data_IF_902433686013
#
_entry.id   IF_902433686013
#
_cell.length_a   1.000
_cell.length_b   1.000
_cell.length_c   1.000
_cell.angle_alpha   90.00
_cell.angle_beta   90.00
_cell.angle_gamma   90.00
#
_symmetry.space_group_name_H-M   'P 1'
#
loop_
_entity.id
_entity.type
_entity.pdbx_description
1 polymer ?
#
# COMPACT_ATOMS: atom_id res chain seq x y z
N UNK A 1 -44.45 -15.50 -26.68
CA UNK A 1 -44.51 -16.26 -28.14
C UNK A 1 -44.37 -17.47 -27.91
N UNK A 2 -45.17 -18.19 -28.36
CA UNK A 2 -45.95 -19.98 -28.52
C UNK A 2 -44.47 -20.44 -29.09
N UNK A 3 -43.35 -21.32 -28.21
CA UNK A 3 -41.71 -21.44 -29.07
C UNK A 3 -42.44 -22.39 -29.99
N UNK A 4 -42.15 -22.16 -31.07
CA UNK A 4 -42.36 -23.38 -32.37
C UNK A 4 -41.00 -24.43 -32.22
N UNK A 5 -41.71 -25.12 -31.20
CA UNK A 5 -40.29 -26.58 -31.51
C UNK A 5 -40.36 -26.94 -32.61
N UNK A 6 -39.13 -26.73 -33.04
CA UNK A 6 -38.50 -27.73 -34.35
C UNK A 6 -39.25 -29.17 -33.98
N UNK A 7 -39.89 -29.73 -35.08
CA UNK A 7 -40.32 -31.12 -35.27
C UNK A 7 -38.53 -31.84 -35.70
N UNK A 8 -38.36 -32.82 -34.36
CA UNK A 8 -37.41 -33.38 -35.24
C UNK A 8 -37.18 -33.64 -37.10
N UNK A 9 -36.72 -32.94 -37.96
CA UNK A 9 -37.04 -33.11 -39.03
C UNK A 9 -35.20 -34.30 -39.41
N UNK A 10 -35.73 -35.60 -39.39
CA UNK A 10 -34.65 -36.42 -39.59
C UNK A 10 -34.19 -35.82 -40.86
N UNK A 11 -32.96 -35.53 -41.10
CA UNK A 11 -32.27 -35.25 -42.57
C UNK A 11 -31.73 -36.62 -43.01
N UNK A 12 -32.64 -36.54 -44.42
CA UNK A 12 -32.04 -38.08 -44.80
C UNK A 12 -30.92 -37.65 -44.95
N UNK A 13 -29.80 -38.90 -44.43
CA UNK A 13 -28.20 -39.05 -44.80
C UNK A 13 -27.77 -38.72 -46.05
N UNK A 14 -27.61 -37.62 -46.27
CA UNK A 14 -26.45 -36.89 -47.52
C UNK A 14 -25.30 -38.01 -47.85
N UNK A 15 -25.30 -38.76 -48.66
CA UNK A 15 -24.12 -39.39 -48.84
C UNK A 15 -23.29 -38.87 -49.90
N UNK A 16 -22.28 -38.49 -50.43
CA UNK A 16 -21.56 -37.99 -51.12
C UNK A 16 -20.29 -38.85 -51.59
N UNK A 17 -20.52 -39.08 -52.61
CA UNK A 17 -19.53 -40.26 -53.46
C UNK A 17 -19.20 -39.87 -54.49
N UNK A 18 -17.82 -40.36 -54.46
CA UNK A 18 -16.68 -39.64 -56.04
C UNK A 18 -16.23 -40.55 -56.85
N UNK A 19 -16.23 -40.26 -57.81
CA UNK A 19 -15.51 -41.12 -58.75
C UNK A 19 -14.40 -40.85 -59.56
N UNK A 20 -13.38 -41.02 -59.22
CA UNK A 20 -11.84 -40.16 -60.64
C UNK A 20 -11.98 -41.30 -61.51
N UNK A 21 -11.48 -40.81 -62.68
CA UNK A 21 -11.19 -41.72 -63.89
C UNK A 21 -9.46 -41.66 -63.85
N UNK A 22 -9.20 -43.13 -63.95
CA UNK A 22 -7.54 -43.33 -64.31
C UNK A 22 -6.89 -42.42 -64.96
N UNK A 23 -5.55 -42.07 -64.33
CA UNK A 23 -4.66 -40.84 -64.24
C UNK A 23 -3.03 -40.72 -64.95
N UNK A 24 -3.91 -41.72 -66.02
CA UNK A 24 -1.85 -42.08 -66.30
C UNK A 24 -2.01 -40.86 -67.77
N UNK A 25 -1.31 -40.26 -68.05
CA UNK A 25 -0.78 -39.19 -69.08
C UNK A 25 0.42 -40.15 -70.09
N UNK A 26 0.22 -40.48 -71.00
CA UNK A 26 1.67 -41.07 -71.64
C UNK A 26 1.76 -40.18 -72.51
N UNK A 27 3.45 -39.71 -72.98
CA UNK A 27 4.27 -39.05 -74.37
C UNK A 27 5.23 -40.10 -74.62
N UNK A 28 5.49 -39.30 -75.98
CA UNK A 28 6.69 -40.38 -76.27
C UNK A 28 8.08 -39.94 -76.19
N UNK A 29 8.41 -39.85 -74.81
CA UNK A 29 9.36 -39.40 -73.83
C UNK A 29 11.18 -39.91 -74.40
N UNK A 30 11.17 -40.98 -74.83
CA UNK A 30 12.01 -42.13 -75.34
C UNK A 30 12.45 -41.21 -76.87
N UNK A 31 11.89 -41.56 -77.40
CA UNK A 31 11.68 -40.49 -78.79
C UNK A 31 12.03 -39.18 -78.61
N UNK A 32 11.65 -38.66 -78.13
CA UNK A 32 11.97 -37.36 -78.30
C UNK A 32 13.38 -36.93 -77.12
N UNK A 33 13.41 -37.85 -76.25
CA UNK A 33 14.92 -38.04 -75.72
C UNK A 33 16.16 -38.37 -76.58
N UNK A 34 15.80 -39.30 -77.27
CA UNK A 34 17.18 -39.86 -78.66
C UNK A 34 17.15 -38.43 -79.38
N UNK A 35 16.03 -38.12 -80.02
CA UNK A 35 16.43 -36.72 -80.97
C UNK A 35 17.08 -35.71 -80.37
N UNK A 36 16.49 -35.18 -79.23
CA UNK A 36 17.13 -34.11 -78.35
C UNK A 36 18.87 -35.10 -78.25
N UNK A 37 18.81 -35.98 -78.25
CA UNK A 37 20.02 -36.36 -77.55
C UNK A 37 21.07 -36.19 -79.08
N UNK A 38 20.95 -36.67 -80.37
CA UNK A 38 21.44 -36.70 -81.85
C UNK A 38 21.43 -34.79 -81.83
N UNK A 39 20.43 -34.61 -81.59
CA UNK A 39 20.14 -32.87 -81.89
C UNK A 39 21.32 -32.44 -81.48
N UNK A 40 21.36 -32.39 -80.17
CA UNK A 40 22.68 -32.00 -78.72
C UNK A 40 24.00 -32.27 -78.55
N UNK A 41 24.18 -33.70 -79.60
CA UNK A 41 25.89 -34.01 -79.95
C UNK A 41 26.36 -33.23 -80.80
N UNK A 42 25.33 -32.10 -81.96
CA UNK A 42 26.22 -31.48 -82.84
C UNK A 42 27.09 -30.26 -82.24
N UNK A 43 26.22 -29.81 -81.15
CA UNK A 43 27.51 -29.13 -80.49
C UNK A 43 28.26 -29.18 -79.19
N UNK A 44 28.90 -30.63 -79.23
CA UNK A 44 29.52 -30.97 -78.33
C UNK A 44 30.90 -30.55 -78.83
N UNK A 45 31.94 -29.81 -78.48
CA UNK A 45 33.37 -29.40 -79.11
C UNK A 45 33.37 -28.32 -79.76
N UNK A 46 32.12 -27.80 -80.01
CA UNK A 46 31.91 -26.36 -81.55
C UNK A 46 32.74 -24.89 -80.75
N UNK A 47 33.79 -24.39 -81.39
CA UNK A 47 33.90 -23.26 -80.19
C UNK A 47 33.72 -21.89 -82.01
N UNK A 48 32.71 -21.70 -81.25
CA UNK A 48 32.25 -20.19 -82.29
C UNK A 48 32.98 -19.27 -82.47
N UNK A 49 33.61 -18.89 -83.58
CA UNK A 49 34.77 -17.30 -84.00
C UNK A 49 33.29 -16.47 -84.27
N UNK A 50 34.34 -15.47 -84.40
CA UNK A 50 33.94 -14.24 -84.82
C UNK A 50 32.98 -13.83 -86.25
N UNK A 51 33.36 -14.70 -86.79
CA UNK A 51 32.50 -14.98 -88.26
C UNK A 51 30.97 -15.73 -88.15
N UNK A 52 31.62 -16.42 -86.96
CA UNK A 52 29.94 -17.58 -86.57
C UNK A 52 28.85 -17.22 -85.78
N UNK A 53 29.28 -16.20 -85.58
CA UNK A 53 28.70 -15.31 -84.40
C UNK A 53 27.14 -15.01 -84.65
N UNK A 54 26.71 -15.17 -85.63
CA UNK A 54 25.64 -14.84 -86.32
C UNK A 54 24.74 -16.41 -86.61
N UNK A 55 25.16 -17.03 -86.59
CA UNK A 55 24.93 -18.56 -86.65
C UNK A 55 24.19 -19.23 -85.61
N UNK A 56 25.34 -18.91 -84.36
CA UNK A 56 25.63 -19.65 -83.19
C UNK A 56 23.91 -18.51 -82.34
N UNK A 57 24.02 -17.18 -82.27
CA UNK A 57 22.69 -16.30 -82.01
C UNK A 57 21.75 -17.54 -82.26
N UNK A 58 21.43 -17.38 -83.94
CA UNK A 58 20.45 -18.47 -84.34
C UNK A 58 19.94 -19.76 -83.87
N UNK A 59 21.05 -20.50 -83.77
CA UNK A 59 20.83 -22.30 -82.93
C UNK A 59 20.59 -21.88 -81.84
N UNK A 60 20.86 -21.05 -80.74
CA UNK A 60 20.38 -20.41 -79.45
C UNK A 60 18.74 -20.38 -79.32
N UNK A 61 18.40 -19.29 -80.22
CA UNK A 61 17.04 -18.72 -80.67
C UNK A 61 16.29 -19.85 -80.65
N UNK A 62 16.87 -20.73 -81.81
CA UNK A 62 16.25 -22.33 -82.29
C UNK A 62 15.79 -23.61 -80.78
N UNK A 63 17.03 -23.26 -80.30
CA UNK A 63 16.87 -24.24 -79.10
C UNK A 63 15.77 -23.53 -77.78
N UNK A 64 16.16 -22.49 -77.77
CA UNK A 64 14.89 -22.04 -77.20
C UNK A 64 13.93 -21.68 -77.30
N UNK A 65 13.38 -21.80 -78.65
CA UNK A 65 12.12 -22.27 -79.11
C UNK A 65 11.54 -23.58 -78.53
N UNK A 66 12.41 -24.83 -79.29
CA UNK A 66 11.64 -26.17 -78.85
C UNK A 66 12.01 -26.42 -77.46
N UNK A 67 13.02 -25.81 -76.04
CA UNK A 67 12.50 -25.83 -74.97
C UNK A 67 11.04 -25.36 -74.59
N UNK A 68 10.68 -24.02 -75.36
CA UNK A 68 9.60 -23.03 -74.67
C UNK A 68 8.26 -24.18 -75.43
N UNK A 69 8.27 -24.84 -76.27
CA UNK A 69 6.93 -25.48 -77.06
C UNK A 69 7.16 -27.21 -75.96
N UNK A 70 8.02 -27.40 -75.68
CA UNK A 70 7.86 -28.50 -74.53
C UNK A 70 6.91 -28.61 -73.70
N UNK A 71 7.84 -27.06 -73.02
CA UNK A 71 7.22 -26.71 -71.66
C UNK A 71 5.59 -25.96 -71.71
N UNK A 72 5.23 -25.64 -72.73
CA UNK A 72 4.17 -25.03 -73.45
C UNK A 72 2.92 -25.89 -73.43
N UNK A 73 3.70 -27.54 -74.13
CA UNK A 73 2.61 -28.62 -74.24
C UNK A 73 2.28 -29.42 -72.88
N UNK A 74 3.04 -28.90 -72.11
CA UNK A 74 2.89 -29.36 -70.67
C UNK A 74 2.18 -28.64 -69.82
N UNK A 75 2.54 -27.44 -70.05
CA UNK A 75 1.26 -26.42 -69.87
C UNK A 75 0.07 -26.55 -69.95
N UNK A 76 -0.19 -26.58 -71.10
CA UNK A 76 -1.66 -27.28 -71.87
C UNK A 76 -1.92 -28.27 -71.57
N UNK A 77 -1.49 -29.53 -71.35
CA UNK A 77 -1.69 -30.77 -70.55
C UNK A 77 -2.24 -30.88 -69.13
N UNK A 78 -1.41 -29.91 -68.58
CA UNK A 78 -1.67 -29.71 -66.86
C UNK A 78 -3.05 -28.98 -66.96
N UNK A 79 -3.29 -27.73 -67.49
CA UNK A 79 -4.63 -26.78 -68.10
C UNK A 79 -5.44 -27.81 -68.28
N UNK A 80 -5.48 -28.68 -68.99
CA UNK A 80 -6.20 -29.75 -69.51
C UNK A 80 -6.53 -30.74 -68.60
N UNK A 81 -5.87 -31.07 -67.61
CA UNK A 81 -6.29 -32.41 -66.70
C UNK A 81 -6.60 -31.85 -65.68
N UNK A 82 -6.44 -30.57 -65.43
CA UNK A 82 -7.25 -29.92 -64.31
C UNK A 82 -8.33 -29.31 -64.77
N UNK A 83 -8.94 -29.31 -65.58
CA UNK A 83 -9.79 -28.62 -66.09
C UNK A 83 -11.00 -29.18 -65.14
N UNK A 84 -11.25 -31.14 -65.61
CA UNK A 84 -12.36 -31.56 -64.53
C UNK A 84 -12.15 -31.42 -63.35
N UNK A 85 -11.45 -31.43 -62.21
CA UNK A 85 -10.57 -31.11 -61.05
C UNK A 85 -11.46 -29.65 -60.72
N UNK A 86 -11.07 -29.15 -61.23
CA UNK A 86 -11.76 -27.28 -61.20
C UNK A 86 -12.69 -27.08 -61.29
N UNK A 87 -13.24 -27.59 -62.23
CA UNK A 87 -15.35 -28.05 -62.84
C UNK A 87 -15.78 -28.60 -61.39
N UNK A 88 -15.13 -29.58 -60.61
CA UNK A 88 -15.72 -30.57 -59.39
C UNK A 88 -15.44 -29.78 -58.54
N UNK A 89 -14.36 -29.18 -58.00
CA UNK A 89 -14.27 -28.28 -57.29
C UNK A 89 -15.06 -26.86 -56.92
N UNK A 90 -15.71 -26.39 -58.16
CA UNK A 90 -16.50 -25.31 -58.20
C UNK A 90 -17.94 -26.06 -57.75
N UNK A 91 -18.59 -26.86 -58.01
CA UNK A 91 -19.53 -27.89 -57.67
C UNK A 91 -19.31 -28.26 -56.32
N UNK A 92 -18.47 -28.79 -56.28
CA UNK A 92 -18.38 -28.86 -54.14
C UNK A 92 -18.72 -27.85 -53.51
N UNK A 93 -17.95 -26.62 -53.55
CA UNK A 93 -17.71 -25.56 -53.10
C UNK A 93 -19.68 -24.99 -53.27
N UNK A 94 -19.82 -25.09 -54.59
CA UNK A 94 -21.38 -24.52 -54.33
C UNK A 94 -22.21 -25.49 -53.42
N UNK A 95 -21.86 -26.74 -53.38
CA UNK A 95 -23.09 -28.04 -52.07
C UNK A 95 -22.55 -27.20 -51.32
N UNK A 96 -20.99 -27.23 -50.16
CA UNK A 96 -20.84 -26.45 -49.31
C UNK A 96 -21.38 -25.14 -48.88
N UNK A 97 -21.54 -24.58 -49.59
CA UNK A 97 -22.39 -22.90 -49.72
C UNK A 97 -23.64 -23.19 -49.08
N UNK A 98 -24.09 -24.37 -49.85
CA UNK A 98 -26.00 -24.78 -49.48
C UNK A 98 -25.89 -25.02 -48.11
N UNK A 99 -24.84 -25.15 -47.28
CA UNK A 99 -24.84 -26.39 -45.77
C UNK A 99 -24.32 -24.78 -45.34
N UNK A 100 -23.34 -24.19 -45.91
CA UNK A 100 -23.24 -23.40 -44.92
C UNK A 100 -24.08 -21.74 -44.43
N UNK A 101 -24.77 -21.80 -45.47
CA UNK A 101 -25.99 -20.75 -45.60
C UNK A 101 -26.98 -21.19 -43.72
N UNK A 102 -27.45 -21.93 -43.79
CA UNK A 102 -28.24 -22.47 -42.87
C UNK A 102 -27.70 -22.83 -41.35
N UNK A 103 -25.89 -22.99 -41.28
CA UNK A 103 -25.38 -23.08 -40.33
C UNK A 103 -25.46 -21.81 -39.89
N UNK A 104 -24.76 -21.26 -40.68
CA UNK A 104 -24.78 -19.65 -40.28
C UNK A 104 -26.03 -19.09 -39.66
N UNK A 105 -26.97 -18.70 -40.39
CA UNK A 105 -28.08 -18.46 -39.60
C UNK A 105 -29.09 -19.24 -38.69
N UNK A 106 -28.61 -20.33 -38.10
CA UNK A 106 -28.77 -20.76 -37.20
C UNK A 106 -27.65 -20.53 -36.10
N UNK A 107 -26.43 -20.49 -36.19
CA UNK A 107 -25.18 -20.05 -34.89
C UNK A 107 -25.83 -18.20 -34.74
N UNK A 108 -26.08 -17.68 -35.73
CA UNK A 108 -26.15 -16.21 -35.39
C UNK A 108 -27.34 -16.18 -34.71
N UNK A 109 -28.69 -17.07 -34.68
CA UNK A 109 -29.78 -17.00 -33.64
C UNK A 109 -29.17 -17.17 -32.71
N UNK A 110 -28.55 -18.43 -32.66
CA UNK A 110 -28.06 -18.87 -30.99
C UNK A 110 -27.40 -17.93 -30.55
N UNK A 111 -26.47 -17.31 -30.92
CA UNK A 111 -25.63 -16.15 -30.00
C UNK A 111 -26.34 -14.78 -30.37
N UNK A 112 -27.55 -14.34 -30.86
CA UNK A 112 -28.76 -13.89 -30.59
C UNK A 112 -29.38 -13.95 -29.71
N UNK A 113 -29.89 -15.04 -28.88
CA UNK A 113 -30.69 -15.55 -28.21
C UNK A 113 -29.93 -15.88 -26.19
N UNK A 114 -28.42 -16.17 -26.81
CA UNK A 114 -27.62 -16.39 -25.69
C UNK A 114 -27.36 -14.60 -25.27
N UNK A 115 -27.25 -13.72 -26.03
CA UNK A 115 -26.82 -12.28 -26.02
C UNK A 115 -28.05 -12.18 -25.20
N UNK A 116 -29.36 -11.98 -25.84
CA UNK A 116 -30.52 -11.34 -25.01
C UNK A 116 -30.75 -12.11 -24.06
N UNK A 117 -30.22 -13.72 -23.71
CA UNK A 117 -30.80 -13.76 -22.07
C UNK A 117 -29.50 -13.23 -21.21
N UNK A 118 -28.67 -13.07 -21.66
CA UNK A 118 -27.57 -12.33 -20.74
C UNK A 118 -27.63 -10.66 -20.59
N UNK A 119 -28.07 -10.31 -21.33
CA UNK A 119 -28.68 -8.89 -21.15
C UNK A 119 -29.86 -8.54 -20.10
N UNK A 120 -30.97 -9.39 -20.54
CA UNK A 120 -31.73 -9.72 -19.37
C UNK A 120 -31.68 -10.12 -18.36
N UNK A 121 -30.78 -10.79 -17.87
CA UNK A 121 -29.89 -11.39 -16.71
C UNK A 121 -29.22 -10.03 -16.20
N UNK A 122 -28.51 -9.28 -16.75
CA UNK A 122 -28.08 -8.35 -15.99
C UNK A 122 -28.72 -7.26 -15.72
N UNK A 123 -29.98 -6.84 -16.61
CA UNK A 123 -30.88 -5.96 -16.19
C UNK A 123 -31.91 -6.23 -15.14
N UNK A 124 -32.16 -7.74 -14.90
CA UNK A 124 -32.98 -8.61 -13.62
C UNK A 124 -31.69 -8.44 -12.52
N UNK A 125 -30.60 -9.21 -12.55
CA UNK A 125 -29.73 -8.48 -11.39
C UNK A 125 -29.68 -7.03 -10.79
N UNK A 126 -29.85 -5.91 -11.91
CA UNK A 126 -29.60 -4.56 -11.63
C UNK A 126 -31.29 -4.07 -11.04
N UNK A 127 -32.44 -4.66 -11.60
CA UNK A 127 -33.56 -4.43 -10.82
C UNK A 127 -33.29 -4.81 -9.45
N UNK A 128 -32.83 -6.25 -9.43
CA UNK A 128 -33.11 -6.76 -7.85
C UNK A 128 -32.09 -6.00 -7.15
N UNK A 129 -31.09 -5.03 -7.78
CA UNK A 129 -29.63 -4.66 -6.36
C UNK A 129 -30.88 -3.51 -6.15
N UNK A 130 -31.36 -2.41 -7.08
CA UNK A 130 -32.30 -1.37 -7.16
C UNK A 130 -33.59 -1.21 -6.45
N UNK A 131 -34.38 -2.46 -5.89
CA UNK A 131 -35.40 -2.87 -5.74
C UNK A 131 -34.39 -2.70 -3.56
N UNK A 132 -33.48 -3.82 -3.15
CA UNK A 132 -33.10 -3.87 -2.26
C UNK A 132 -32.21 -2.84 -1.63
N UNK A 133 -31.44 -2.18 -2.25
CA UNK A 133 -30.26 -1.44 -1.68
C UNK A 133 -30.91 -0.70 -1.05
N UNK A 134 -31.54 0.35 -1.45
CA UNK A 134 -32.03 1.06 -0.45
C UNK A 134 -31.06 2.29 -0.35
N UNK A 135 -30.94 2.71 0.79
CA UNK A 135 -30.43 4.20 1.11
C UNK A 135 -28.54 3.38 1.31
N UNK A 136 -28.61 2.60 0.76
CA UNK A 136 -26.88 1.98 1.20
C UNK A 136 -25.99 2.07 0.00
N UNK A 137 -26.83 2.54 -1.65
CA UNK A 137 -26.47 2.68 -2.72
C UNK A 137 -24.90 3.31 -2.85
N UNK A 138 -24.52 4.30 -2.51
CA UNK A 138 -23.61 5.45 -2.10
C UNK A 138 -22.43 4.31 -1.15
N UNK A 139 -22.86 3.53 -0.57
CA UNK A 139 -22.22 2.97 0.67
C UNK A 139 -21.60 1.52 -0.09
N UNK A 140 -22.67 0.64 -1.00
CA UNK A 140 -22.34 -0.59 -1.28
C UNK A 140 -22.41 -1.06 -2.90
N UNK A 141 -22.09 -0.63 -3.86
CA UNK A 141 -22.20 -0.83 -5.30
C UNK A 141 -22.33 -2.05 -5.42
N UNK A 142 -23.19 -2.05 -6.53
CA UNK A 142 -23.27 -3.83 -7.11
C UNK A 142 -22.30 -4.45 -7.27
N UNK A 143 -21.50 -3.97 -7.70
CA UNK A 143 -19.81 -4.75 -8.21
C UNK A 143 -19.61 -5.25 -7.30
N UNK A 144 -18.95 -4.88 -5.47
CA UNK A 144 -18.83 -5.03 -4.70
C UNK A 144 -19.81 -6.18 -4.17
N UNK A 145 -21.21 -6.76 -4.20
CA UNK A 145 -21.94 -7.94 -3.68
C UNK A 145 -22.34 -8.82 -4.74
N UNK A 146 -22.27 -8.59 -6.05
CA UNK A 146 -22.11 -9.49 -7.27
C UNK A 146 -21.41 -10.77 -7.54
N UNK A 147 -22.03 -11.96 -7.35
CA UNK A 147 -21.57 -13.11 -7.13
C UNK A 147 -21.24 -13.51 -8.88
N UNK A 148 -20.41 -13.79 -9.61
CA UNK A 148 -20.03 -14.20 -11.11
C UNK A 148 -20.86 -15.42 -11.67
N UNK A 149 -21.55 -16.20 -10.08
CA UNK A 149 -22.63 -17.16 -10.76
C UNK A 149 -23.97 -16.84 -10.93
N UNK A 150 -24.15 -15.55 -10.35
CA UNK A 150 -25.44 -14.94 -11.07
C UNK A 150 -25.90 -14.89 -12.55
N UNK A 151 -24.60 -14.68 -13.31
CA UNK A 151 -25.17 -14.47 -14.83
C UNK A 151 -25.41 -16.22 -15.36
N UNK A 152 -25.40 -17.64 -14.61
CA UNK A 152 -25.55 -18.80 -14.99
C UNK A 152 -26.91 -18.98 -15.24
N UNK A 153 -27.86 -19.44 -15.90
CA UNK A 153 -29.19 -20.06 -16.23
C UNK A 153 -29.75 -20.42 -15.82
N UNK A 154 -28.66 -21.47 -14.51
CA UNK A 154 -29.31 -21.91 -13.27
C UNK A 154 -29.58 -21.10 -11.89
N UNK A 155 -28.73 -20.26 -12.03
CA UNK A 155 -29.28 -19.74 -10.88
C UNK A 155 -30.89 -19.16 -11.11
N UNK A 156 -31.58 -18.82 -9.65
CA UNK A 156 -32.76 -18.98 -9.94
C UNK A 156 -32.80 -16.86 -9.42
N UNK A 157 -33.46 -16.62 -9.51
CA UNK A 157 -33.56 -14.72 -9.71
C UNK A 157 -33.96 -14.91 -7.85
N UNK A 158 -34.57 -15.74 -7.64
CA UNK A 158 -34.77 -16.14 -5.88
C UNK A 158 -33.61 -16.25 -4.97
N UNK A 159 -32.74 -17.14 -5.80
CA UNK A 159 -31.48 -16.98 -5.30
C UNK A 159 -30.72 -15.86 -5.17
N UNK A 160 -30.69 -15.57 -6.50
CA UNK A 160 -29.89 -13.94 -6.50
C UNK A 160 -30.08 -13.04 -5.27
N UNK A 161 -31.84 -12.71 -5.15
CA UNK A 161 -32.09 -11.60 -4.02
C UNK A 161 -32.06 -12.12 -2.76
N UNK A 162 -31.59 -13.42 -2.44
CA UNK A 162 -31.67 -14.12 -1.12
C UNK A 162 -30.18 -13.88 -0.84
N UNK A 163 -29.43 -13.68 -1.59
CA UNK A 163 -27.49 -14.11 -1.40
C UNK A 163 -27.46 -12.76 -1.44
N UNK A 164 -28.23 -11.31 -2.35
CA UNK A 164 -27.94 -9.69 -2.25
C UNK A 164 -28.49 -9.34 -1.02
N UNK A 165 -29.63 -9.48 -0.87
CA UNK A 165 -30.25 -9.53 0.71
C UNK A 165 -29.10 -10.03 1.40
N UNK A 166 -29.10 -10.86 1.43
CA UNK A 166 -27.75 -11.35 3.13
C UNK A 166 -26.83 -10.68 2.88
N UNK A 167 -26.04 -10.28 1.56
CA UNK A 167 -24.73 -9.03 1.45
C UNK A 167 -25.47 -8.12 2.14
N UNK A 168 -26.40 -7.18 1.39
CA UNK A 168 -27.10 -5.91 2.13
C UNK A 168 -27.12 -5.64 3.54
N UNK A 169 -27.69 -6.13 3.98
CA UNK A 169 -28.14 -6.40 5.48
C UNK A 169 -26.86 -6.87 6.33
N UNK A 170 -25.90 -7.64 5.99
CA UNK A 170 -24.40 -7.79 6.58
C UNK A 170 -23.33 -6.58 6.30
N UNK A 171 -23.88 -6.03 5.34
CA UNK A 171 -22.98 -4.48 5.33
C UNK A 171 -23.75 -3.42 5.82
N UNK A 172 -24.89 -3.37 6.17
CA UNK A 172 -25.63 -2.11 6.33
C UNK A 172 -25.53 -2.28 8.44
N UNK A 173 -25.40 -3.88 8.99
CA UNK A 173 -24.89 -3.97 10.14
C UNK A 173 -24.13 -3.80 10.77
N UNK A 174 -22.89 -3.78 9.63
CA UNK A 174 -21.45 -3.57 9.95
C UNK A 174 -21.07 -1.90 9.77
N UNK A 175 -22.37 -1.16 9.04
CA UNK A 175 -21.85 0.10 8.80
C UNK A 175 -22.38 0.59 10.04
N UNK A 176 -23.36 0.38 10.45
CA UNK A 176 -24.24 0.89 11.88
C UNK A 176 -23.14 0.37 12.84
N UNK A 177 -22.80 -0.51 13.12
CA UNK A 177 -21.86 -1.28 14.26
C UNK A 177 -20.62 0.13 13.97
N UNK A 178 -19.69 0.22 13.16
CA UNK A 178 -19.20 1.34 12.77
C UNK A 178 -19.05 2.83 13.53
N UNK A 179 -20.21 3.33 13.09
CA UNK A 179 -20.83 4.54 13.22
C UNK A 179 -21.24 4.57 14.55
N UNK A 180 -22.11 3.34 15.36
CA UNK A 180 -21.66 3.52 16.59
C UNK A 180 -20.55 3.48 17.33
N UNK A 181 -19.79 3.54 17.05
CA UNK A 181 -18.17 3.42 17.64
C UNK A 181 -18.05 5.04 18.17
N UNK A 182 -17.68 5.51 19.11
CA UNK A 182 -17.60 6.39 19.80
C UNK A 182 -15.82 6.81 19.46
N UNK A 183 -15.80 7.03 18.45
CA UNK A 183 -13.92 7.32 17.54
C UNK A 183 -13.95 8.21 17.06
N UNK A 184 -12.69 8.98 16.95
CA UNK A 184 -12.72 9.51 15.91
C UNK A 184 -12.08 9.43 14.42
N UNK A 185 -11.71 8.08 14.48
CA UNK A 185 -11.37 6.84 13.58
C UNK A 185 -12.04 6.87 12.61
N UNK A 186 -13.58 6.40 12.98
CA UNK A 186 -15.14 6.07 12.10
C UNK A 186 -15.08 6.42 10.92
N UNK A 187 -14.77 7.95 10.68
CA UNK A 187 -14.66 7.92 9.05
C UNK A 187 -13.71 7.18 8.05
N UNK A 188 -12.66 6.82 8.65
CA UNK A 188 -11.26 5.85 7.78
C UNK A 188 -12.06 4.72 7.98
N UNK A 189 -12.10 3.83 9.33
CA UNK A 189 -12.66 2.33 9.51
C UNK A 189 -13.95 2.04 8.34
N UNK A 190 -15.20 3.29 8.50
CA UNK A 190 -15.86 3.12 6.91
C UNK A 190 -15.34 3.27 5.93
N UNK A 191 -14.88 4.02 5.46
CA UNK A 191 -13.97 3.51 4.20
C UNK A 191 -12.86 2.35 4.24
N UNK A 192 -12.16 2.07 5.05
CA UNK A 192 -11.52 0.43 4.93
C UNK A 192 -12.63 -0.30 4.96
N UNK A 193 -13.88 -0.48 6.04
CA UNK A 193 -15.30 -1.38 5.23
C UNK A 193 -15.58 -1.52 4.21
N UNK A 194 -16.00 -0.13 3.63
CA UNK A 194 -16.42 -0.11 2.14
C UNK A 194 -15.40 -1.11 1.30
N UNK A 195 -13.86 -1.15 1.66
CA UNK A 195 -13.02 -1.48 0.55
C UNK A 195 -13.24 -3.32 1.23
N UNK A 196 -13.40 -3.73 2.12
CA UNK A 196 -13.13 -5.07 2.31
C UNK A 196 -14.13 -5.57 2.68
N UNK A 197 -15.76 -4.88 2.85
CA UNK A 197 -16.60 -5.69 3.59
C UNK A 197 -16.70 -6.53 4.78
N UNK A 198 -15.19 -6.45 5.41
CA UNK A 198 -14.86 -7.00 6.84
C UNK A 198 -15.34 -6.09 8.17
N UNK A 199 -16.28 -6.61 8.48
CA UNK A 199 -16.32 -5.80 10.21
C UNK A 199 -15.04 -5.91 10.84
N UNK A 200 -14.40 -6.81 11.25
CA UNK A 200 -13.83 -7.36 11.39
C UNK A 200 -12.17 -6.51 11.51
N UNK A 201 -11.78 -6.25 10.48
CA UNK A 201 -10.84 -5.49 9.84
C UNK A 201 -11.28 -4.08 10.34
N UNK A 202 -12.81 -3.77 10.16
CA UNK A 202 -12.51 -2.02 10.30
C UNK A 202 -12.49 -1.91 12.22
N UNK A 203 -12.79 -2.78 12.99
CA UNK A 203 -13.13 -2.81 14.15
C UNK A 203 -11.63 -2.77 15.14
N UNK A 204 -11.27 -3.85 14.04
CA UNK A 204 -9.20 -3.87 14.53
C UNK A 204 -8.93 -2.31 14.48
N UNK A 205 -8.76 -1.84 13.16
CA UNK A 205 -8.09 -0.19 12.84
C UNK A 205 -8.73 0.59 14.41
N UNK A 206 -10.05 0.27 14.28
CA UNK A 206 -10.29 1.37 15.39
C UNK A 206 -9.81 0.75 16.83
N UNK A 207 -9.66 -0.07 17.39
CA UNK A 207 -9.36 -0.38 18.44
C UNK A 207 -7.74 -0.15 18.90
N UNK A 208 -7.13 0.22 17.87
CA UNK A 208 -5.36 0.09 16.86
C UNK A 208 -5.19 1.60 17.40
N UNK A 209 -6.33 2.36 16.99
CA UNK A 209 -6.41 3.95 16.98
C UNK A 209 -6.51 4.52 17.85
N UNK A 210 -7.41 3.66 19.01
CA UNK A 210 -7.92 4.30 20.16
C UNK A 210 -6.91 4.01 21.33
N UNK A 211 -6.19 2.36 21.29
CA UNK A 211 -5.10 2.28 22.05
C UNK A 211 -4.15 3.24 21.94
N UNK A 212 -3.77 3.35 20.92
CA UNK A 212 -2.40 4.38 20.17
C UNK A 212 -2.74 5.49 21.22
N UNK A 213 -4.03 6.24 21.29
CA UNK A 213 -4.50 7.90 21.46
C UNK A 213 -4.32 7.73 23.16
N UNK A 214 -4.99 6.69 24.04
CA UNK A 214 -4.86 6.52 24.92
C UNK A 214 -3.44 6.26 25.78
N UNK A 215 -2.16 5.47 25.07
CA UNK A 215 -1.08 5.25 25.41
C UNK A 215 -0.32 6.68 25.15
N UNK A 216 -0.60 7.32 24.62
CA UNK A 216 -0.63 9.01 23.69
C UNK A 216 -0.31 10.02 25.08
N UNK A 217 -2.03 9.62 25.38
CA UNK A 217 -2.39 10.31 26.57
C UNK A 217 -1.64 10.03 28.12
N UNK A 218 -1.62 8.68 28.90
CA UNK A 218 -0.86 8.21 29.55
C UNK A 218 0.58 8.88 29.65
N UNK A 219 1.05 9.19 28.32
CA UNK A 219 2.14 9.26 28.27
C UNK A 219 2.74 10.92 28.59
N UNK A 220 1.65 11.41 27.93
CA UNK A 220 1.48 13.17 28.33
C UNK A 220 1.25 13.68 30.06
N UNK A 221 0.39 12.58 30.38
CA UNK A 221 -0.07 13.00 32.13
C UNK A 221 1.24 12.59 32.75
N UNK A 222 1.82 11.52 32.64
CA UNK A 222 2.82 10.73 33.14
C UNK A 222 4.52 12.09 32.98
N UNK A 223 4.34 12.56 31.82
CA UNK A 223 5.01 13.97 31.93
C UNK A 223 4.95 15.28 32.61
N UNK A 224 3.81 15.40 32.48
CA UNK A 224 3.18 16.58 33.29
C UNK A 224 3.24 16.10 34.68
N UNK A 225 2.83 15.04 35.00
CA UNK A 225 2.91 14.57 36.94
C UNK A 225 4.91 14.67 37.20
N UNK A 226 5.34 14.28 36.35
CA UNK A 226 6.72 14.35 37.03
C UNK A 226 7.31 15.88 36.53
N UNK A 227 7.08 17.15 35.26
CA UNK A 227 6.70 18.11 35.79
C UNK A 227 6.73 18.64 36.91
N UNK A 228 5.88 18.65 37.81
CA UNK A 228 4.73 19.44 38.79
C UNK A 228 5.63 18.93 40.19
N UNK A 229 5.67 17.59 39.75
CA UNK A 229 6.82 17.07 41.16
C UNK A 229 8.42 17.94 41.07
N UNK A 230 9.08 17.94 40.01
CA UNK A 230 10.32 18.43 39.75
C UNK A 230 9.79 20.36 39.95
N UNK A 231 8.85 20.49 39.76
CA UNK A 231 8.82 21.85 40.60
C UNK A 231 8.64 21.96 41.81
N UNK A 232 7.48 21.04 42.37
CA UNK A 232 7.57 21.48 44.00
C UNK A 232 8.81 20.42 44.64
N UNK A 233 9.38 19.71 43.94
CA UNK A 233 11.03 19.56 44.79
C UNK A 233 12.25 20.68 44.28
N UNK A 234 11.64 21.37 43.62
CA UNK A 234 12.64 22.48 43.09
C UNK A 234 12.08 23.49 44.70
N UNK A 235 11.08 23.69 44.59
CA UNK A 235 9.94 24.94 45.72
C UNK A 235 10.43 24.91 46.94
N UNK A 236 10.63 23.18 47.20
CA UNK A 236 11.05 22.68 48.91
C UNK A 236 12.53 22.92 49.02
N UNK A 237 13.65 22.76 47.70
CA UNK A 237 14.71 22.91 47.85
C UNK A 237 15.21 24.44 48.15
N UNK A 238 14.24 25.61 47.35
CA UNK A 238 14.61 26.85 47.32
C UNK A 238 14.12 27.09 48.58
N UNK A 239 13.15 26.84 49.38
CA UNK A 239 12.53 27.43 50.44
C UNK A 239 13.68 26.70 52.03
N UNK A 240 14.20 25.36 51.72
CA UNK A 240 15.23 24.55 52.77
C UNK A 240 16.66 25.48 52.73
N UNK A 241 16.82 26.21 51.19
CA UNK A 241 17.88 26.86 51.16
C UNK A 241 18.11 28.26 51.93
N UNK A 242 16.36 28.67 51.87
CA UNK A 242 16.51 30.17 52.39
C UNK A 242 16.97 30.18 53.62
N UNK A 243 15.92 29.38 54.15
CA UNK A 243 15.87 29.17 55.70
C UNK A 243 17.28 28.41 56.64
N UNK A 244 17.92 27.60 55.32
CA UNK A 244 19.49 27.27 55.84
C UNK A 244 20.33 28.40 56.31
N UNK A 245 19.82 29.33 55.00
CA UNK A 245 20.68 30.86 54.77
C UNK A 245 20.22 31.86 55.83
N UNK A 246 18.76 31.76 56.68
CA UNK A 246 18.24 32.61 57.35
C UNK A 246 18.90 32.00 59.09
N UNK A 247 19.06 30.63 59.40
CA UNK A 247 19.91 30.02 60.23
C UNK A 247 21.29 30.47 60.48
N UNK A 248 21.69 30.39 59.25
CA UNK A 248 23.25 31.26 59.65
C UNK A 248 23.46 32.56 59.69
N UNK A 249 22.49 33.43 58.98
CA UNK A 249 22.93 35.22 59.45
C UNK A 249 21.97 34.84 60.75
N UNK A 250 21.13 34.20 61.05
CA UNK A 250 20.99 34.26 62.62
C UNK A 250 22.10 34.33 63.57
N UNK A 251 22.74 32.83 63.50
CA UNK A 251 24.15 32.30 64.32
C UNK A 251 25.38 33.42 63.61
N UNK A 252 25.25 34.01 62.88
CA UNK A 252 26.37 35.33 62.51
C UNK A 252 26.16 36.33 63.05
N UNK A 253 24.74 36.51 63.54
CA UNK A 253 24.63 38.39 63.93
C UNK A 253 24.34 37.87 65.75
N UNK A 254 24.04 36.76 66.00
CA UNK A 254 23.95 36.21 67.43
C UNK A 254 25.78 36.30 67.84
N UNK A 255 26.66 35.45 67.27
CA UNK A 255 28.03 35.33 67.28
C UNK A 255 28.99 37.01 67.31
N UNK A 256 28.35 37.47 66.32
CA UNK A 256 28.66 39.30 66.46
C UNK A 256 28.41 39.95 67.90
N UNK A 257 27.11 39.78 68.42
CA UNK A 257 26.49 40.63 69.13
C UNK A 257 27.31 39.53 70.60
N UNK A 258 27.25 38.66 70.88
CA UNK A 258 28.58 37.94 71.97
C UNK A 258 29.21 38.52 72.08
N UNK A 259 30.09 38.60 70.78
CA UNK A 259 31.87 38.99 70.54
C UNK A 259 31.39 40.83 71.07
N UNK A 260 30.76 41.21 70.40
CA UNK A 260 30.51 42.92 70.93
C UNK A 260 30.25 42.85 72.56
N UNK A 261 29.42 41.96 73.24
CA UNK A 261 28.89 41.88 74.81
C UNK A 261 30.44 41.60 75.30
N UNK A 262 30.98 40.53 75.11
CA UNK A 262 32.40 40.33 75.87
C UNK A 262 33.24 41.65 75.91
N UNK A 263 33.51 42.30 74.48
CA UNK A 263 34.73 43.54 74.36
C UNK A 263 33.85 44.73 75.07
N UNK A 264 32.66 44.89 75.73
CA UNK A 264 32.24 45.49 75.75
C UNK A 264 32.39 45.29 77.38
N UNK A 265 32.46 44.29 77.80
CA UNK A 265 32.62 43.63 79.48
C UNK A 265 34.19 44.11 79.62
N UNK A 266 34.70 43.73 78.84
CA UNK A 266 36.87 43.55 78.67
C UNK A 266 37.06 44.84 78.71
N UNK A 267 36.55 45.71 78.49
CA UNK A 267 37.27 47.22 78.06
C UNK A 267 36.83 48.09 79.54
N UNK A 268 37.88 49.25 79.96
CA UNK A 268 37.80 49.93 81.31
C UNK A 268 38.29 51.11 80.74
N UNK A 269 37.17 52.00 81.46
CA UNK A 269 37.66 53.81 81.10
C UNK A 269 39.28 53.60 81.33
N UNK A 270 39.71 53.81 80.16
CA UNK A 270 41.35 54.00 79.99
C UNK A 270 42.02 55.21 80.81
N UNK A 271 40.93 56.20 80.55
CA UNK A 271 41.47 57.78 81.63
C UNK A 271 41.67 57.55 83.03
N UNK A 272 40.21 57.15 83.76
CA UNK A 272 40.35 56.67 84.91
C UNK A 272 41.49 55.44 85.55
N UNK A 273 41.58 54.95 84.48
CA UNK A 273 42.30 53.03 84.79
C UNK A 273 43.93 54.05 84.59
N UNK A 274 44.46 54.69 83.82
CA UNK A 274 45.82 55.43 83.79
C UNK A 274 46.21 55.96 84.87
N UNK A 275 45.38 56.70 86.14
CA UNK A 275 45.98 57.13 87.25
C UNK A 275 46.65 56.04 88.58
N UNK A 276 46.05 54.26 88.13
CA UNK A 276 46.40 53.74 88.98
C UNK A 276 47.07 51.84 88.24
N UNK A 277 47.34 52.44 86.81
CA UNK A 277 48.12 51.50 85.77
C UNK A 277 49.34 51.53 85.72
N UNK A 278 50.10 50.81 85.23
CA UNK A 278 51.54 50.73 84.69
C UNK A 278 51.21 50.32 83.62
N UNK A 279 52.48 50.43 82.63
CA UNK A 279 52.66 49.73 81.13
C UNK A 279 52.75 48.23 81.32
N UNK A 280 52.84 46.94 81.96
CA UNK A 280 52.40 46.30 81.73
C UNK A 280 51.72 46.00 82.51
N UNK A 281 50.83 46.34 82.85
CA UNK A 281 49.14 46.17 83.48
C UNK A 281 48.29 45.51 82.84
N UNK A 282 47.69 44.05 83.34
CA UNK A 282 46.55 43.37 82.31
C UNK A 282 45.55 43.25 82.73
N UNK A 283 44.42 44.10 81.80
CA UNK A 283 42.87 43.93 82.64
C UNK A 283 42.09 42.32 82.92
N UNK A 284 41.69 42.10 83.82
CA UNK A 284 40.91 40.57 83.96
C UNK A 284 39.87 40.76 84.23
N UNK A 285 38.92 39.99 83.79
CA UNK A 285 37.70 40.09 84.25
C UNK A 285 36.99 39.01 85.34
N UNK A 286 36.73 39.02 86.47
CA UNK A 286 36.27 38.61 87.54
C UNK A 286 34.31 38.74 87.92
N UNK A 287 34.18 37.55 87.77
CA UNK A 287 32.61 36.85 88.75
C UNK A 287 32.60 37.26 89.73
N UNK A 288 32.24 37.83 91.06
CA UNK A 288 32.03 37.69 91.81
C UNK A 288 30.73 37.71 92.64
N UNK A 289 30.39 37.06 93.35
CA UNK A 289 28.84 36.99 94.24
C UNK A 289 29.20 37.17 95.74
N UNK A 290 28.40 38.11 96.17
CA UNK A 290 28.22 38.73 97.63
C UNK A 290 26.98 39.57 97.57
N UNK A 291 27.11 39.58 99.25
CA UNK A 291 26.10 40.71 99.34
C UNK A 291 26.80 42.00 99.16
N UNK A 292 25.65 43.17 99.48
CA UNK A 292 26.21 44.53 98.90
C UNK A 292 27.10 45.01 99.92
N UNK A 293 27.48 44.58 100.89
CA UNK A 293 28.10 44.65 102.22
C UNK A 293 29.78 44.10 101.56
N UNK A 294 29.55 42.63 101.21
CA UNK A 294 30.58 41.96 100.82
C UNK A 294 31.30 42.31 99.63
N UNK A 295 30.50 42.81 98.84
CA UNK A 295 31.33 43.53 97.56
C UNK A 295 31.84 44.70 98.03
N UNK A 296 31.27 45.81 98.31
CA UNK A 296 32.14 47.24 98.82
C UNK A 296 33.08 47.01 99.60
N UNK A 297 33.23 45.98 100.90
CA UNK A 297 34.85 45.63 101.12
C UNK A 297 35.50 44.63 100.13
N UNK A 298 35.25 43.99 98.98
CA UNK A 298 36.04 43.78 98.12
C UNK A 298 36.32 45.15 96.97
N UNK A 299 35.59 46.05 97.18
CA UNK A 299 35.61 47.37 96.27
C UNK A 299 36.64 48.30 96.63
N UNK A 300 36.72 47.93 97.71
CA UNK A 300 37.63 48.66 99.12
C UNK A 300 39.20 48.05 99.09
N UNK A 301 39.20 47.19 99.24
CA UNK A 301 40.20 46.01 99.05
C UNK A 301 41.02 46.30 97.96
N UNK A 302 40.34 46.05 96.76
CA UNK A 302 40.94 46.22 94.77
C UNK A 302 41.57 48.03 95.33
N UNK A 303 40.45 48.84 95.81
CA UNK A 303 41.16 49.74 95.20
C UNK A 303 42.86 50.32 96.61
N UNK A 304 42.68 49.35 97.32
CA UNK A 304 43.72 49.76 98.99
C UNK A 304 44.87 49.05 98.25
N UNK A 305 44.44 47.79 97.81
CA UNK A 305 45.48 46.74 97.06
C UNK A 305 46.33 47.69 95.54
N UNK A 306 45.79 48.89 94.85
CA UNK A 306 46.11 49.88 93.68
C UNK A 306 45.52 49.32 92.92
N UNK A 307 44.57 48.53 92.74
CA UNK A 307 44.24 47.87 91.17
C UNK A 307 42.90 48.84 91.25
N UNK A 308 42.66 49.26 90.20
CA UNK A 308 41.41 50.11 89.28
C UNK A 308 40.22 49.08 89.32
N UNK A 309 39.54 48.97 89.04
CA UNK A 309 37.86 48.47 89.12
C UNK A 309 37.22 49.41 88.57
N UNK A 310 36.44 48.87 87.17
CA UNK A 310 34.68 49.12 87.41
C UNK A 310 33.88 48.38 87.26
N UNK A 311 32.65 48.54 87.79
CA UNK A 311 31.15 47.98 88.43
C UNK A 311 30.69 48.12 87.14
N UNK A 312 30.52 46.71 86.36
CA UNK A 312 29.08 47.14 85.38
C UNK A 312 28.40 46.59 85.97
N UNK A 313 27.24 47.34 86.00
CA UNK A 313 26.02 47.11 86.80
C UNK A 313 25.41 46.08 85.46
N UNK A 314 24.46 45.38 85.83
CA UNK A 314 23.91 44.33 84.75
C UNK A 314 22.56 44.88 84.24
#
# INVERSE_FOLDING_TARGET
MPGSGMKEDMMSEIMFEVMAPASTISANFEQVKEQLAEEMSQYEGIVFTEDSKAAGKKKVAELRKTKKDIDDRRKEVKKQWMAPYNAFDEQVKELLALVDKPINYINSQVEAFEQKRLKEREAEIQAIYQEEIGDLAEFLPLYRVRNEKWGNASTSAKAIRNEMQAAIASARAGKTAIEAMQSDAVPNALRKFQTTLNLADALAYINQYEAQRAEMQKREEERRQKEEERRHQAEIERVRHEERQRVEDEKRIRKEAEAAAIKQVTTVDEARASELTLPDSHTAVYTVVGTDEELRELEMAMISLGLYYERKDA
#
